data_IF_229094478517
#
_entry.id   IF_229094478517
#
_cell.length_a   1.000
_cell.length_b   1.000
_cell.length_c   1.000
_cell.angle_alpha   90.00
_cell.angle_beta   90.00
_cell.angle_gamma   90.00
#
_symmetry.space_group_name_H-M   'P 1'
#
loop_
_entity.id
_entity.type
_entity.pdbx_description
1 polymer ?
#
# COMPACT_ATOMS: atom_id res chain seq x y z
N UNK A 1 13.21 20.39 -19.94
CA UNK A 1 13.79 19.20 -20.65
C UNK A 1 12.77 17.89 -21.46
N UNK A 2 13.28 17.51 -22.74
CA UNK A 2 12.08 16.64 -22.95
C UNK A 2 13.17 15.48 -23.07
N UNK A 3 12.65 14.35 -22.00
CA UNK A 3 13.90 12.89 -22.17
C UNK A 3 12.27 12.41 -22.74
N UNK A 4 12.84 12.38 -24.52
CA UNK A 4 11.70 11.40 -24.87
C UNK A 4 12.45 10.12 -24.56
N UNK A 5 12.09 9.60 -23.73
CA UNK A 5 12.37 7.89 -24.05
C UNK A 5 11.08 7.16 -24.82
N UNK A 6 11.55 7.07 -25.78
CA UNK A 6 10.75 5.98 -26.69
C UNK A 6 10.82 4.55 -26.24
N UNK A 7 9.74 4.21 -26.16
CA UNK A 7 9.55 2.67 -26.04
C UNK A 7 9.29 1.72 -27.48
N UNK A 8 10.16 0.72 -27.54
CA UNK A 8 10.43 -0.41 -28.73
C UNK A 8 9.11 -0.63 -28.29
N UNK A 9 8.57 -1.82 -29.65
CA UNK A 9 7.34 -2.44 -29.47
C UNK A 9 6.90 -3.65 -28.26
N UNK A 10 8.35 -4.66 -28.10
CA UNK A 10 8.08 -4.95 -26.72
C UNK A 10 8.21 -4.10 -25.28
N UNK A 11 8.86 -3.36 -25.19
CA UNK A 11 8.32 -2.75 -23.82
C UNK A 11 6.99 -2.03 -23.55
N UNK A 12 6.19 -1.86 -25.07
CA UNK A 12 5.08 -1.35 -24.79
C UNK A 12 3.79 -2.49 -24.76
N UNK A 13 4.15 -3.63 -25.38
CA UNK A 13 3.52 -4.89 -25.36
C UNK A 13 3.84 -5.58 -23.47
N UNK A 14 4.96 -5.23 -22.96
CA UNK A 14 5.04 -5.86 -21.52
C UNK A 14 4.45 -4.38 -20.39
N UNK A 15 4.15 -3.37 -20.81
CA UNK A 15 3.42 -2.58 -20.09
C UNK A 15 2.06 -2.93 -20.31
N UNK A 16 1.61 -2.62 -21.42
CA UNK A 16 -0.42 -3.12 -21.53
C UNK A 16 -0.42 -4.94 -21.06
N UNK A 17 0.32 -5.48 -20.97
CA UNK A 17 0.05 -6.70 -20.43
C UNK A 17 0.21 -6.57 -18.99
N UNK A 18 1.63 -6.14 -18.30
CA UNK A 18 1.25 -5.84 -16.86
C UNK A 18 0.61 -5.05 -16.81
N UNK A 19 -0.29 -3.89 -16.91
CA UNK A 19 -1.22 -3.23 -16.54
C UNK A 19 -2.42 -4.31 -16.25
N UNK A 20 -2.21 -5.12 -17.27
CA UNK A 20 -3.57 -5.88 -17.39
C UNK A 20 -3.70 -6.51 -15.82
N UNK A 21 -2.63 -7.61 -15.65
CA UNK A 21 -2.09 -8.22 -14.55
C UNK A 21 -2.25 -7.68 -13.43
N UNK A 22 -1.94 -6.48 -12.92
CA UNK A 22 -2.09 -5.77 -11.83
C UNK A 22 -3.52 -5.63 -11.54
N UNK A 23 -4.36 -5.12 -12.34
CA UNK A 23 -5.39 -5.19 -12.40
C UNK A 23 -6.55 -6.35 -11.58
N UNK A 24 -6.19 -7.48 -12.32
CA UNK A 24 -6.53 -9.21 -11.74
C UNK A 24 -5.86 -9.80 -10.78
N UNK A 25 -4.81 -8.88 -10.19
CA UNK A 25 -4.33 -9.49 -9.19
C UNK A 25 -4.61 -8.91 -7.94
N UNK A 26 -4.87 -7.64 -7.89
CA UNK A 26 -5.47 -6.55 -6.96
C UNK A 26 -7.05 -6.90 -6.96
N UNK A 27 -7.86 -7.29 -7.95
CA UNK A 27 -8.91 -7.94 -7.85
C UNK A 27 -9.12 -9.23 -7.06
N UNK A 28 -7.66 -9.92 -7.55
CA UNK A 28 -7.59 -11.69 -6.26
C UNK A 28 -7.59 -10.78 -5.28
N UNK A 29 -6.75 -10.20 -4.93
CA UNK A 29 -6.38 -9.79 -3.63
C UNK A 29 -7.63 -9.34 -2.31
N UNK A 30 -8.61 -8.42 -3.22
CA UNK A 30 -9.22 -7.66 -3.18
C UNK A 30 -10.80 -9.07 -2.62
N UNK A 31 -10.55 -9.78 -3.67
CA UNK A 31 -11.67 -10.58 -3.40
C UNK A 31 -11.90 -12.08 -2.39
N UNK A 32 -10.48 -12.51 -2.66
CA UNK A 32 -9.91 -13.23 -1.84
C UNK A 32 -9.75 -12.86 -0.18
N UNK A 33 -9.68 -11.90 0.42
CA UNK A 33 -9.25 -11.34 1.63
C UNK A 33 -10.46 -10.35 2.77
N UNK A 34 -11.54 -11.12 1.60
CA UNK A 34 -12.80 -10.28 1.98
C UNK A 34 -13.55 -10.94 3.06
N UNK A 35 -13.20 -12.71 3.02
CA UNK A 35 -13.09 -13.42 3.78
C UNK A 35 -12.20 -13.18 5.25
N UNK A 36 -11.14 -13.37 5.10
CA UNK A 36 -10.26 -14.00 6.33
C UNK A 36 -8.71 -13.23 6.61
N UNK A 37 -8.62 -11.81 5.70
CA UNK A 37 -6.97 -11.53 5.98
C UNK A 37 -7.00 -9.81 6.19
N UNK A 38 -5.99 -9.66 6.65
CA UNK A 38 -5.19 -8.31 7.23
C UNK A 38 -4.78 -7.68 6.33
N UNK A 39 -5.60 -6.28 6.26
CA UNK A 39 -5.08 -5.34 5.84
C UNK A 39 -4.05 -5.60 5.27
N UNK A 40 -2.63 -5.88 5.94
CA UNK A 40 -1.35 -5.71 6.52
C UNK A 40 -0.62 -7.09 5.31
N UNK A 41 -1.05 -8.23 5.37
CA UNK A 41 -1.06 -9.29 4.67
C UNK A 41 -0.83 -9.33 3.22
N UNK A 42 -2.45 -8.39 3.14
CA UNK A 42 -2.37 -8.10 1.11
C UNK A 42 -1.47 -6.76 0.74
N UNK A 43 -0.96 -5.73 1.73
CA UNK A 43 0.14 -5.06 1.74
C UNK A 43 1.90 -5.51 1.13
N UNK A 44 1.87 -6.23 2.05
CA UNK A 44 3.06 -7.29 1.90
C UNK A 44 2.96 -8.03 0.80
N UNK A 45 1.89 -8.58 -0.08
CA UNK A 45 1.74 -8.99 -1.41
C UNK A 45 2.08 -7.94 -2.38
N UNK A 46 1.23 -7.06 -2.11
CA UNK A 46 1.18 -5.98 -3.01
C UNK A 46 2.85 -4.91 -3.16
N UNK A 47 3.23 -4.85 -1.97
CA UNK A 47 4.09 -4.48 -2.15
C UNK A 47 5.41 -5.30 -2.74
N UNK A 48 5.63 -6.56 -2.32
CA UNK A 48 6.29 -7.71 -2.91
C UNK A 48 5.94 -8.10 -4.68
N UNK A 49 4.75 -7.44 -4.97
CA UNK A 49 4.60 -7.73 -6.59
C UNK A 49 5.36 -6.25 -7.04
N UNK A 50 4.89 -5.27 -6.78
CA UNK A 50 5.61 -3.83 -7.02
C UNK A 50 7.09 -3.76 -7.06
N UNK A 51 7.77 -4.69 -6.09
CA UNK A 51 9.21 -4.93 -5.93
C UNK A 51 9.78 -5.87 -7.53
N UNK A 52 9.08 -6.68 -7.64
CA UNK A 52 9.16 -8.05 -9.07
C UNK A 52 9.11 -7.07 -10.33
N UNK A 53 7.95 -6.18 -10.43
CA UNK A 53 7.15 -5.33 -11.70
C UNK A 53 8.99 -4.11 -12.20
N UNK A 54 9.29 -4.15 -10.68
CA UNK A 54 10.46 -2.85 -10.75
C UNK A 54 11.55 -3.55 -11.76
N UNK A 55 11.79 -5.03 -10.64
CA UNK A 55 13.34 -5.66 -11.32
C UNK A 55 12.62 -5.98 -12.75
N UNK A 56 11.61 -6.23 -13.16
CA UNK A 56 11.40 -7.15 -14.75
C UNK A 56 11.18 -5.58 -15.08
N UNK A 57 11.34 -4.20 -15.01
CA UNK A 57 11.29 -3.33 -16.14
C UNK A 57 12.36 -2.71 -16.13
N UNK A 58 12.96 -2.66 -14.96
CA UNK A 58 14.89 -2.39 -15.34
C UNK A 58 15.63 -3.31 -15.87
N UNK A 59 15.09 -4.48 -15.79
CA UNK A 59 15.65 -5.82 -17.24
C UNK A 59 15.47 -5.25 -18.38
N UNK A 60 14.29 -4.77 -18.61
CA UNK A 60 13.63 -4.44 -20.02
C UNK A 60 14.18 -2.87 -20.53
N UNK A 61 14.71 -2.06 -19.47
CA UNK A 61 15.28 -0.76 -19.35
C UNK A 61 14.38 0.27 -19.73
N UNK A 62 12.79 0.07 -18.79
CA UNK A 62 11.88 0.84 -18.57
C UNK A 62 11.84 1.57 -17.88
N UNK A 63 11.84 2.85 -18.09
CA UNK A 63 11.96 3.81 -17.00
C UNK A 63 10.78 3.27 -15.81
N UNK A 64 10.67 3.59 -14.30
CA UNK A 64 10.26 3.05 -13.28
C UNK A 64 9.07 4.04 -13.31
N UNK A 65 8.83 5.18 -13.77
CA UNK A 65 7.81 5.88 -14.18
C UNK A 65 6.63 5.81 -14.56
N UNK A 66 7.06 4.37 -15.75
CA UNK A 66 6.03 4.23 -16.31
C UNK A 66 5.82 2.59 -15.83
N UNK A 67 6.54 2.40 -15.07
CA UNK A 67 5.80 0.77 -14.27
C UNK A 67 4.22 1.12 -13.85
N UNK A 68 3.70 0.24 -14.28
CA UNK A 68 2.56 0.30 -12.88
C UNK A 68 2.51 0.17 -11.66
N UNK A 69 1.43 1.13 -11.06
CA UNK A 69 1.24 1.22 -9.39
C UNK A 69 0.09 0.44 -9.32
N UNK A 70 1.00 -0.30 -8.21
CA UNK A 70 0.16 -1.82 -7.89
C UNK A 70 -0.69 -1.01 -6.46
N UNK A 71 -0.31 -0.42 -5.53
CA UNK A 71 -1.09 0.14 -4.56
C UNK A 71 -1.87 1.13 -4.78
N UNK A 72 -1.76 2.15 -6.01
CA UNK A 72 -2.31 2.83 -6.90
C UNK A 72 -3.74 1.99 -7.16
N UNK A 73 -2.95 0.38 -7.77
CA UNK A 73 -4.60 0.14 -8.44
C UNK A 73 -5.41 -0.36 -7.57
N UNK A 74 -4.61 -0.63 -6.34
CA UNK A 74 -5.62 -1.71 -5.09
C UNK A 74 -6.42 -0.42 -4.18
N UNK A 75 -5.87 0.60 -4.21
CA UNK A 75 -6.64 1.32 -3.35
C UNK A 75 -7.83 2.07 -4.35
N UNK A 76 -7.51 1.87 -5.86
CA UNK A 76 -9.05 2.08 -6.49
C UNK A 76 -10.01 1.32 -6.44
N UNK A 77 -9.68 -0.14 -6.45
CA UNK A 77 -10.99 -1.04 -6.18
C UNK A 77 -11.13 -1.33 -4.73
N UNK A 78 -10.44 -1.13 -3.52
CA UNK A 78 -11.03 -0.63 -2.36
C UNK A 78 -11.90 0.43 -2.25
N UNK A 79 -11.77 1.57 -3.25
CA UNK A 79 -12.27 2.44 -3.02
C UNK A 79 -13.71 2.25 -4.12
N UNK A 80 -13.86 1.56 -4.68
CA UNK A 80 -14.68 0.86 -6.06
C UNK A 80 -15.73 -0.17 -4.43
N UNK A 81 -15.51 -0.54 -3.90
CA UNK A 81 -16.05 -1.50 -2.77
C UNK A 81 -16.36 -0.92 -1.64
N UNK A 82 -15.99 0.33 -1.30
CA UNK A 82 -16.54 1.02 -0.16
C UNK A 82 -15.41 1.03 1.12
N UNK A 83 -14.17 0.24 0.69
CA UNK A 83 -13.35 0.47 1.53
C UNK A 83 -12.22 1.47 1.98
N UNK A 84 -12.02 2.38 0.75
CA UNK A 84 -11.22 3.20 1.05
C UNK A 84 -9.73 2.84 0.93
N UNK A 85 -8.99 3.92 0.92
CA UNK A 85 -7.45 3.25 0.74
C UNK A 85 -6.68 2.64 1.86
N UNK A 86 -5.97 1.77 1.59
CA UNK A 86 -4.92 1.38 2.55
C UNK A 86 -4.23 2.52 3.94
N UNK A 87 -4.85 2.03 5.18
CA UNK A 87 -4.27 3.22 6.04
C UNK A 87 -3.77 1.95 7.32
N UNK A 88 -2.56 2.77 7.74
CA UNK A 88 -1.76 1.62 8.93
C UNK A 88 -2.27 2.75 9.87
N UNK A 89 -2.87 2.93 10.44
CA UNK A 89 -3.04 3.46 11.82
C UNK A 89 -1.65 3.04 12.14
N UNK A 90 -0.29 4.21 12.81
CA UNK A 90 0.39 4.01 13.91
C UNK A 90 -0.29 3.64 15.24
N UNK A 91 -0.40 2.58 15.74
CA UNK A 91 -0.65 2.11 17.07
C UNK A 91 0.78 2.69 17.86
N UNK A 92 0.45 3.78 18.29
CA UNK A 92 1.63 4.41 18.95
C UNK A 92 0.58 4.37 20.15
N UNK A 93 1.20 3.39 21.04
CA UNK A 93 0.38 3.20 22.30
C UNK A 93 -0.70 4.39 22.92
N UNK A 94 -1.43 4.80 22.90
CA UNK A 94 -2.08 5.47 24.21
C UNK A 94 -1.49 4.85 25.27
N UNK A 95 -0.61 5.26 25.74
CA UNK A 95 -0.25 4.96 27.41
C UNK A 95 -1.21 5.90 27.95
N UNK A 96 -2.64 5.18 28.68
CA UNK A 96 -3.15 5.98 29.50
C UNK A 96 -2.42 6.34 30.39
N UNK A 97 -2.14 7.64 30.50
CA UNK A 97 -1.84 8.10 32.19
C UNK A 97 -3.12 9.27 32.32
N UNK A 98 -4.07 8.21 32.64
CA UNK A 98 -5.03 9.12 33.40
C UNK A 98 -4.80 7.76 34.73
N UNK A 99 -3.93 8.11 35.89
CA UNK A 99 -4.04 8.01 37.18
C UNK A 99 -3.23 8.35 38.01
N UNK A 100 -2.79 9.33 37.81
CA UNK A 100 -2.41 10.33 38.85
C UNK A 100 -3.04 10.79 39.66
N UNK A 101 -3.56 10.37 40.78
CA UNK A 101 -4.45 10.59 41.98
C UNK A 101 -3.41 11.95 42.43
N UNK A 102 -3.81 12.82 42.13
CA UNK A 102 -3.36 14.28 43.19
C UNK A 102 -4.09 14.21 44.28
N UNK A 103 -3.65 13.70 45.51
CA UNK A 103 -4.06 13.25 47.28
C UNK A 103 -3.21 14.77 47.28
N UNK A 104 -3.95 15.58 47.35
CA UNK A 104 -3.53 16.77 48.09
C UNK A 104 -2.46 16.64 49.37
N UNK A 105 -1.64 16.79 49.49
CA UNK A 105 -1.07 17.21 51.03
C UNK A 105 -2.01 18.60 51.43
N UNK A 106 -2.08 17.89 52.99
CA UNK A 106 -2.74 19.07 53.73
C UNK A 106 -2.23 18.15 55.15
N UNK A 107 -1.34 19.02 56.04
CA UNK A 107 -0.87 18.52 57.28
C UNK A 107 -1.59 18.65 58.30
N UNK A 108 -1.33 17.61 59.34
CA UNK A 108 -1.88 17.91 60.88
C UNK A 108 -1.84 19.06 61.47
N UNK A 109 -2.50 19.23 62.48
CA UNK A 109 -2.04 19.84 63.84
C UNK A 109 -3.02 20.26 64.43
N UNK A 110 -2.90 19.00 65.53
CA UNK A 110 -3.58 19.58 67.36
C UNK A 110 -3.15 18.24 67.89
#
# INVERSE_FOLDING_TARGET
>A
MKNTFEFNPSQLWWLQEKQKLVGSEMERIEKETASNHNDWTNWNLAYGFQAKLYADAQSMKIPQSAVPNVTATWNAIRNRVGKGPVSFQNNSQSTNESDIDLEGHRQTEH
#
